data_IF_881589200115
#
_entry.id   IF_881589200115
#
_cell.length_a   1.000
_cell.length_b   1.000
_cell.length_c   1.000
_cell.angle_alpha   90.00
_cell.angle_beta   90.00
_cell.angle_gamma   90.00
#
_symmetry.space_group_name_H-M   'P 1'
#
loop_
_entity.id
_entity.type
_entity.pdbx_description
1 polymer ?
#
# COMPACT_ATOMS: atom_id res chain seq x y z
N UNK A 1 10.58 41.31 10.58
CA UNK A 1 9.19 41.75 10.56
C UNK A 1 9.02 43.05 10.42
N UNK A 2 8.77 43.31 9.29
CA UNK A 2 8.55 45.43 8.73
C UNK A 2 7.17 45.76 9.56
N UNK A 3 7.13 47.43 9.83
CA UNK A 3 6.50 47.73 10.24
C UNK A 3 4.69 47.63 9.83
N UNK A 4 4.92 47.53 8.30
CA UNK A 4 3.76 47.28 7.36
C UNK A 4 3.20 45.79 7.34
N UNK A 5 4.41 44.71 7.56
CA UNK A 5 3.44 43.33 7.67
C UNK A 5 2.70 43.11 9.15
N UNK A 6 3.33 43.85 9.97
CA UNK A 6 2.55 43.89 11.46
C UNK A 6 1.15 44.37 11.09
N UNK A 7 0.97 45.73 10.10
CA UNK A 7 0.12 45.76 10.32
C UNK A 7 -1.06 45.20 9.47
N UNK A 8 -0.84 44.83 8.37
CA UNK A 8 -1.36 43.69 7.75
C UNK A 8 -2.01 42.78 8.37
N UNK A 9 -1.31 41.98 9.49
CA UNK A 9 -1.11 41.08 10.06
C UNK A 9 -2.49 41.50 11.34
N UNK A 10 -2.33 42.82 11.68
CA UNK A 10 -3.34 43.50 12.70
C UNK A 10 -4.52 43.52 11.60
N UNK A 11 -4.40 43.68 10.47
CA UNK A 11 -5.65 44.11 9.35
C UNK A 11 -6.71 42.58 9.46
N UNK A 12 -5.89 41.28 9.42
CA UNK A 12 -6.19 40.12 9.21
C UNK A 12 -7.29 39.69 10.43
N UNK A 13 -6.66 39.94 11.02
CA UNK A 13 -7.23 40.01 12.82
C UNK A 13 -8.59 40.61 12.70
N UNK A 14 -8.50 42.03 12.32
CA UNK A 14 -9.61 42.59 12.71
C UNK A 14 -10.60 42.23 11.68
N UNK A 15 -10.46 41.31 10.43
CA UNK A 15 -11.57 40.64 9.72
C UNK A 15 -11.75 39.62 10.94
N UNK A 16 -11.39 38.85 10.61
CA UNK A 16 -11.57 37.74 11.25
C UNK A 16 -12.46 37.79 12.44
N UNK A 17 -12.35 39.18 13.71
CA UNK A 17 -13.12 39.10 14.91
C UNK A 17 -14.02 39.98 14.31
N UNK A 18 -13.78 40.60 13.62
CA UNK A 18 -15.28 42.13 13.25
C UNK A 18 -16.56 41.66 12.14
N UNK A 19 -17.04 42.74 12.18
CA UNK A 19 -18.47 42.25 11.39
C UNK A 19 -17.46 42.63 9.62
N UNK A 20 -17.18 43.05 9.49
CA UNK A 20 -16.68 43.31 7.86
C UNK A 20 -16.55 41.80 7.55
N UNK A 21 -17.59 41.43 6.06
CA UNK A 21 -17.38 40.41 5.30
C UNK A 21 -16.11 40.05 4.56
N UNK A 22 -15.31 41.13 4.24
CA UNK A 22 -14.49 41.25 2.97
C UNK A 22 -13.52 42.18 3.38
N UNK A 23 -11.87 42.35 2.75
CA UNK A 23 -11.42 43.38 2.67
C UNK A 23 -10.44 43.15 1.59
N UNK A 24 -9.70 44.75 1.09
CA UNK A 24 -8.36 44.54 -0.02
C UNK A 24 -7.80 45.17 0.70
N UNK A 25 -6.35 44.52 1.12
CA UNK A 25 -5.04 45.26 1.39
C UNK A 25 -4.00 44.94 0.46
N UNK A 26 -3.79 45.99 0.31
CA UNK A 26 -2.49 46.09 -0.83
C UNK A 26 -1.31 45.36 -0.15
N UNK A 27 -0.40 45.13 -1.02
CA UNK A 27 1.02 44.35 -1.00
C UNK A 27 1.90 44.91 -1.15
N UNK A 28 1.91 46.18 -2.24
CA UNK A 28 2.75 46.43 -3.29
C UNK A 28 4.48 46.81 -2.41
N UNK A 29 4.11 47.44 -1.59
CA UNK A 29 5.65 47.61 -0.84
C UNK A 29 6.34 46.53 0.29
N UNK A 30 5.79 45.00 -0.16
CA UNK A 30 6.46 44.31 0.60
C UNK A 30 6.95 43.62 -0.25
N UNK A 31 8.09 42.95 0.30
CA UNK A 31 9.25 41.97 -0.96
C UNK A 31 8.39 40.58 -0.66
N UNK A 32 9.08 39.82 -1.64
CA UNK A 32 8.34 37.96 -1.72
C UNK A 32 8.49 37.09 -0.65
N UNK A 33 9.10 37.96 0.27
CA UNK A 33 9.17 36.84 1.37
C UNK A 33 8.20 37.26 2.79
N UNK A 34 8.13 38.51 2.96
CA UNK A 34 7.24 38.88 3.76
C UNK A 34 5.40 38.87 3.06
N UNK A 35 5.69 38.64 2.06
CA UNK A 35 4.46 38.39 1.28
C UNK A 35 3.60 37.17 1.63
N UNK A 36 4.80 36.22 1.82
CA UNK A 36 5.05 34.66 2.08
C UNK A 36 4.62 34.39 3.36
N UNK A 37 4.92 35.51 4.37
CA UNK A 37 4.65 35.36 5.86
C UNK A 37 3.42 35.64 5.97
N UNK A 38 2.81 36.54 5.16
CA UNK A 38 1.60 36.67 5.57
C UNK A 38 0.55 35.66 4.97
N UNK A 39 0.82 34.80 3.67
CA UNK A 39 -0.05 34.04 3.11
C UNK A 39 -0.22 32.86 4.47
N UNK A 40 0.94 32.23 4.86
CA UNK A 40 1.44 31.07 5.62
C UNK A 40 0.52 31.93 6.92
N UNK A 41 1.26 32.72 7.59
CA UNK A 41 -0.36 33.17 8.68
C UNK A 41 -1.62 33.07 8.45
N UNK A 42 -2.30 33.71 7.54
CA UNK A 42 -3.64 33.29 6.86
C UNK A 42 -4.09 32.02 6.84
N UNK A 43 -3.48 31.06 6.41
CA UNK A 43 -3.54 29.72 6.03
C UNK A 43 -3.54 28.84 7.53
N UNK A 44 -2.24 29.17 8.61
CA UNK A 44 -2.07 28.35 9.56
C UNK A 44 -3.03 28.90 10.60
N UNK A 45 -2.95 30.18 10.66
CA UNK A 45 -4.22 30.63 12.01
C UNK A 45 -5.60 30.73 11.50
N UNK A 46 -5.69 31.15 10.28
CA UNK A 46 -7.46 31.53 10.04
C UNK A 46 -7.77 30.91 8.55
N UNK A 47 -7.20 29.83 8.37
CA UNK A 47 -7.82 29.01 7.35
C UNK A 47 -8.97 28.52 7.46
N UNK A 48 -9.79 28.34 8.53
CA UNK A 48 -11.48 28.10 8.80
C UNK A 48 -12.14 29.37 8.68
N UNK A 49 -11.49 30.45 8.96
CA UNK A 49 -12.47 32.00 9.10
C UNK A 49 -12.44 32.83 7.59
N UNK A 50 -11.17 32.57 7.18
CA UNK A 50 -10.64 33.56 6.09
C UNK A 50 -10.63 32.51 4.87
N UNK A 51 -11.04 33.13 3.66
CA UNK A 51 -10.79 32.51 2.50
C UNK A 51 -9.78 33.83 1.93
N UNK A 52 -8.79 33.62 1.12
CA UNK A 52 -8.08 34.99 0.50
C UNK A 52 -7.61 34.43 -1.30
N UNK A 53 -7.54 35.76 -1.79
CA UNK A 53 -7.50 35.63 -3.70
C UNK A 53 -6.25 36.68 -3.72
N UNK A 54 -5.26 36.33 -4.52
CA UNK A 54 -4.25 37.14 -4.69
C UNK A 54 -4.30 37.31 -6.15
N UNK A 55 -4.85 39.16 -6.42
CA UNK A 55 -4.55 39.76 -7.67
C UNK A 55 -3.62 40.76 -7.70
N UNK A 56 -2.63 40.06 -8.93
CA UNK A 56 -1.80 41.12 -9.79
C UNK A 56 -2.24 41.61 -11.11
N UNK A 57 -1.92 42.92 -11.26
CA UNK A 57 -1.89 43.56 -11.90
C UNK A 57 -0.41 44.38 -12.32
N UNK A 58 0.05 43.98 -13.72
CA UNK A 58 0.90 45.12 -14.24
C UNK A 58 0.76 46.61 -15.19
N UNK A 59 1.00 47.50 -14.52
CA UNK A 59 1.14 48.34 -15.43
C UNK A 59 2.65 49.08 -15.33
N UNK A 60 3.23 48.41 -16.55
CA UNK A 60 4.83 49.06 -16.81
C UNK A 60 5.63 48.32 -15.79
N UNK A 61 6.42 49.42 -15.09
CA UNK A 61 7.42 49.14 -14.61
C UNK A 61 7.33 48.17 -13.32
N UNK A 62 5.20 49.16 -12.97
CA UNK A 62 4.82 49.14 -10.96
C UNK A 62 4.21 47.40 -11.38
N UNK A 63 4.34 46.54 -10.24
CA UNK A 63 3.47 45.33 -9.89
C UNK A 63 2.58 45.49 -8.56
N UNK A 64 1.41 45.28 -8.94
CA UNK A 64 0.09 45.88 -8.30
C UNK A 64 -0.31 44.33 -7.27
N UNK A 65 0.18 44.36 -6.13
CA UNK A 65 -0.42 42.97 -5.79
C UNK A 65 -1.32 43.79 -4.29
N UNK A 66 -2.32 42.84 -4.65
CA UNK A 66 -3.61 42.93 -3.45
C UNK A 66 -4.05 41.97 -3.40
N UNK A 67 -4.20 41.86 -1.63
CA UNK A 67 -4.53 40.87 -1.04
C UNK A 67 -6.04 40.89 -0.86
N UNK A 68 -7.44 40.02 -1.36
CA UNK A 68 -8.48 39.81 -1.07
C UNK A 68 -8.92 39.20 -0.22
N UNK A 69 -9.20 39.34 0.76
CA UNK A 69 -9.42 38.60 2.19
C UNK A 69 -11.36 38.65 1.91
N UNK A 70 -11.73 37.62 2.34
CA UNK A 70 -13.38 37.51 2.42
C UNK A 70 -13.53 36.29 3.78
N UNK A 71 -14.15 36.97 4.46
CA UNK A 71 -14.86 36.29 5.85
C UNK A 71 -15.69 35.05 5.64
N UNK A 72 -15.30 33.80 5.83
CA UNK A 72 -16.25 32.71 5.71
C UNK A 72 -17.53 32.20 6.59
N UNK A 73 -18.88 33.21 6.13
CA UNK A 73 -20.13 33.08 6.70
C UNK A 73 -20.80 31.93 6.29
N UNK A 74 -21.37 31.23 7.54
CA UNK A 74 -21.78 30.04 7.41
C UNK A 74 -21.48 29.04 6.68
N UNK A 75 -21.33 27.37 7.19
CA UNK A 75 -20.93 26.38 6.43
C UNK A 75 -21.06 26.26 4.99
N UNK A 76 -20.57 26.86 4.25
CA UNK A 76 -19.99 26.14 2.96
C UNK A 76 -19.41 24.96 2.86
N UNK A 77 -20.42 24.14 2.26
CA UNK A 77 -19.80 22.60 2.24
C UNK A 77 -19.04 23.57 0.63
N UNK A 78 -17.60 23.58 1.01
CA UNK A 78 -16.47 23.86 -0.16
C UNK A 78 -16.99 22.62 -0.97
N UNK A 79 -17.74 23.03 -2.20
CA UNK A 79 -17.49 22.10 -3.14
C UNK A 79 -16.04 21.64 -3.70
N UNK A 80 -15.84 20.55 -3.02
CA UNK A 80 -13.89 19.84 -3.23
C UNK A 80 -14.47 19.81 -5.09
N UNK A 81 -13.44 20.61 -5.97
CA UNK A 81 -13.50 20.66 -7.01
C UNK A 81 -12.53 19.06 -7.08
N UNK A 82 -13.33 18.17 -8.13
CA UNK A 82 -12.96 17.05 -8.40
C UNK A 82 -11.26 16.90 -8.40
N UNK A 83 -10.47 15.99 -7.78
CA UNK A 83 -9.40 16.18 -8.25
C UNK A 83 -9.19 15.41 -9.64
N UNK A 84 -8.59 16.50 -9.98
CA UNK A 84 -7.82 16.48 -11.41
C UNK A 84 -6.79 15.26 -11.48
N UNK A 85 -7.08 13.82 -11.49
CA UNK A 85 -5.90 12.92 -11.97
C UNK A 85 -5.13 12.99 -13.07
N UNK A 86 -3.74 13.02 -12.80
CA UNK A 86 -2.51 13.15 -13.54
C UNK A 86 -1.70 11.83 -13.14
N UNK A 87 -0.70 11.51 -14.27
CA UNK A 87 0.39 10.62 -14.38
C UNK A 87 0.94 10.52 -12.70
N UNK A 88 1.45 11.74 -12.17
CA UNK A 88 2.05 11.08 -10.90
C UNK A 88 1.00 10.86 -10.08
N UNK A 89 -0.38 11.48 -10.14
CA UNK A 89 -0.76 10.43 -8.82
C UNK A 89 -0.92 9.18 -8.78
N UNK A 90 -1.27 8.53 -10.36
CA UNK A 90 -1.47 6.96 -11.17
C UNK A 90 -0.09 6.41 -10.60
N UNK A 91 0.89 6.73 -10.81
CA UNK A 91 2.52 6.31 -10.54
C UNK A 91 2.54 6.35 -8.81
N UNK A 92 2.13 6.99 -7.78
CA UNK A 92 2.18 6.66 -6.54
C UNK A 92 1.12 6.06 -5.82
N UNK A 93 -0.42 6.10 -6.28
CA UNK A 93 -0.71 5.04 -6.65
C UNK A 93 -0.89 3.55 -7.21
N UNK A 94 -0.18 3.26 -7.91
CA UNK A 94 0.47 1.91 -8.07
C UNK A 94 1.16 1.33 -7.31
N UNK A 95 2.54 2.46 -6.84
CA UNK A 95 3.47 1.84 -6.03
C UNK A 95 3.60 1.88 -4.76
N UNK A 96 2.34 2.67 -3.91
CA UNK A 96 2.10 2.04 -2.95
C UNK A 96 0.95 0.58 -2.58
N UNK A 97 0.38 0.77 -3.97
CA UNK A 97 -0.38 -0.69 -3.71
C UNK A 97 -0.40 -1.76 -4.33
N UNK A 98 1.11 -1.50 -4.95
CA UNK A 98 2.17 -2.69 -5.72
C UNK A 98 0.79 -3.48 -6.80
N UNK A 99 -0.01 -2.43 -7.42
CA UNK A 99 -0.96 -2.93 -8.55
C UNK A 99 0.17 -3.24 -9.69
N UNK A 100 -0.03 -4.00 -10.48
CA UNK A 100 0.69 -4.48 -12.06
C UNK A 100 0.38 -4.09 -13.00
N UNK A 101 0.49 -2.57 -12.92
CA UNK A 101 -0.23 -1.69 -14.08
C UNK A 101 1.19 -1.51 -15.06
N UNK A 102 0.94 -1.51 -15.91
CA UNK A 102 2.19 -1.75 -17.18
C UNK A 102 2.33 -0.69 -17.76
N UNK A 103 1.20 0.29 -17.32
CA UNK A 103 1.28 1.17 -18.18
C UNK A 103 0.96 2.94 -17.31
N UNK A 104 2.00 3.76 -16.28
CA UNK A 104 1.60 4.39 -15.86
C UNK A 104 1.30 5.88 -16.75
N UNK A 105 -0.16 6.12 -16.79
CA UNK A 105 -0.61 7.11 -17.26
C UNK A 105 -2.42 7.48 -17.38
N UNK A 106 -2.63 8.26 -16.74
CA UNK A 106 -4.04 8.51 -16.39
C UNK A 106 -4.66 7.94 -17.22
N UNK A 107 -4.85 8.50 -18.58
CA UNK A 107 -6.04 7.86 -19.81
C UNK A 107 -6.06 6.74 -19.81
N UNK A 108 -5.17 5.68 -19.51
CA UNK A 108 -5.95 3.88 -19.19
C UNK A 108 -5.97 3.38 -17.71
N UNK A 109 -5.93 4.67 -16.54
CA UNK A 109 -6.22 3.64 -15.52
C UNK A 109 -7.42 3.46 -14.88
N UNK A 110 -8.72 3.93 -15.52
CA UNK A 110 -9.55 3.41 -15.45
C UNK A 110 -9.89 1.84 -16.21
N UNK A 111 -9.21 1.62 -17.31
CA UNK A 111 -9.35 0.25 -17.92
C UNK A 111 -8.91 -0.59 -17.06
N UNK A 112 -7.50 -0.47 -16.38
CA UNK A 112 -7.07 -1.54 -15.76
C UNK A 112 -7.62 -1.22 -14.22
N UNK A 113 -7.94 -0.19 -13.76
CA UNK A 113 -8.86 -0.90 -12.42
C UNK A 113 -10.01 -1.49 -12.99
N UNK A 114 -10.75 -1.50 -13.66
CA UNK A 114 -11.65 -2.39 -14.13
C UNK A 114 -11.67 -3.79 -14.66
N UNK A 115 -10.05 -3.91 -15.20
CA UNK A 115 -9.93 -5.49 -15.42
C UNK A 115 -8.77 -6.17 -14.01
N UNK A 116 -8.93 -5.17 -13.34
CA UNK A 116 -8.03 -6.04 -12.16
C UNK A 116 -8.45 -5.48 -10.87
N UNK A 117 -9.87 -5.15 -10.83
CA UNK A 117 -11.04 -5.11 -9.83
C UNK A 117 -11.12 -6.28 -9.27
N UNK A 118 -11.59 -6.99 -9.87
CA UNK A 118 -11.76 -8.76 -9.80
C UNK A 118 -10.49 -9.57 -9.05
N UNK A 119 -9.56 -9.38 -9.26
CA UNK A 119 -8.28 -9.89 -8.73
C UNK A 119 -7.60 -9.06 -7.76
N UNK A 120 -7.73 -7.70 -7.24
CA UNK A 120 -7.09 -7.09 -6.51
C UNK A 120 -7.80 -5.52 -5.64
N UNK A 121 -9.14 -5.72 -6.08
CA UNK A 121 -9.77 -4.63 -5.44
C UNK A 121 -9.60 -3.78 -5.40
N UNK A 122 -9.35 -2.93 -6.20
CA UNK A 122 -8.15 -2.10 -6.57
C UNK A 122 -9.16 -0.94 -6.83
N UNK A 123 -10.59 -0.30 -7.14
CA UNK A 123 -11.63 0.50 -7.60
C UNK A 123 -11.37 1.17 -6.05
N UNK A 124 -12.14 0.07 -4.84
CA UNK A 124 -12.15 0.43 -4.05
C UNK A 124 -10.78 1.39 -3.15
N UNK A 125 -9.67 0.88 -3.38
CA UNK A 125 -8.55 1.56 -2.65
C UNK A 125 -8.05 2.95 -3.79
N UNK A 126 -8.71 3.01 -5.13
CA UNK A 126 -8.21 4.20 -5.59
C UNK A 126 -9.28 5.32 -4.82
N UNK A 127 -10.44 5.27 -4.34
CA UNK A 127 -11.23 5.69 -4.20
C UNK A 127 -10.53 6.34 -2.93
N UNK A 128 -10.05 5.50 -2.05
CA UNK A 128 -9.67 6.27 -0.86
C UNK A 128 -8.49 6.60 -1.06
N UNK A 129 -7.69 6.61 -1.65
CA UNK A 129 -6.17 7.26 -2.27
C UNK A 129 -6.96 8.51 -2.89
N UNK A 130 -7.96 8.77 -3.38
CA UNK A 130 -8.05 10.01 -3.78
C UNK A 130 -8.70 11.00 -2.40
N UNK A 131 -9.07 10.17 -1.64
CA UNK A 131 -9.98 10.67 -0.55
C UNK A 131 -8.90 11.34 0.36
N UNK A 132 -7.51 10.89 0.50
CA UNK A 132 -6.45 11.38 1.33
C UNK A 132 -5.78 12.24 0.20
N UNK A 133 -6.09 12.57 -0.60
CA UNK A 133 -5.43 13.49 -1.61
C UNK A 133 -6.00 14.84 -1.46
N UNK A 134 -7.22 14.56 -0.97
CA UNK A 134 -8.66 16.06 -0.99
C UNK A 134 -8.25 15.98 0.61
N UNK A 135 -8.26 15.45 1.56
CA UNK A 135 -8.00 15.39 2.78
C UNK A 135 -6.31 15.67 3.32
N UNK A 136 -5.65 15.96 2.36
CA UNK A 136 -3.86 16.00 2.57
C UNK A 136 -3.68 17.59 1.42
N UNK A 137 -5.52 18.13 1.03
CA UNK A 137 -5.26 18.95 -0.28
C UNK A 137 -4.25 18.80 -1.67
N UNK A 138 -3.13 18.50 -1.40
CA UNK A 138 -1.99 17.88 -2.72
C UNK A 138 -1.45 16.61 -2.43
N UNK A 139 -1.29 16.41 -3.33
CA UNK A 139 -0.04 14.95 -3.51
C UNK A 139 1.40 14.91 -3.03
N UNK A 140 2.00 16.27 -3.35
CA UNK A 140 2.90 16.62 -2.25
C UNK A 140 2.90 16.44 -0.48
N UNK A 141 1.83 17.37 0.26
CA UNK A 141 1.11 17.25 1.18
C UNK A 141 1.18 15.67 1.65
N UNK A 142 0.38 15.21 0.93
CA UNK A 142 0.32 13.93 1.35
C UNK A 142 1.58 12.94 1.21
N UNK A 143 2.48 13.09 0.43
CA UNK A 143 3.49 12.76 0.54
C UNK A 143 4.64 12.93 1.42
N UNK A 144 4.74 14.00 1.86
CA UNK A 144 5.42 14.79 2.99
C UNK A 144 5.32 14.37 4.63
N UNK A 145 3.61 14.09 4.43
CA UNK A 145 2.45 13.45 5.85
C UNK A 145 3.23 12.33 5.67
N UNK A 146 2.94 11.23 4.84
CA UNK A 146 3.84 9.92 4.70
C UNK A 146 4.68 9.40 5.23
N UNK A 147 6.20 10.56 4.89
CA UNK A 147 7.07 10.03 5.09
C UNK A 147 7.51 10.82 6.42
N UNK A 148 6.68 12.01 7.32
CA UNK A 148 6.58 12.20 8.48
C UNK A 148 5.96 11.03 9.30
N UNK A 149 5.43 10.76 9.02
CA UNK A 149 4.45 9.18 9.80
C UNK A 149 5.57 7.42 9.81
N UNK A 150 6.56 7.76 8.98
CA UNK A 150 7.15 6.88 8.46
C UNK A 150 8.53 7.16 9.41
N UNK A 151 9.41 7.89 9.83
CA UNK A 151 10.25 8.74 10.06
C UNK A 151 9.48 8.80 11.89
N UNK A 152 8.27 9.11 12.45
CA UNK A 152 7.86 9.02 13.01
C UNK A 152 8.40 7.68 13.94
N UNK A 153 7.63 6.59 13.20
CA UNK A 153 7.40 5.36 13.63
C UNK A 153 8.89 4.44 13.49
N UNK A 154 9.71 5.02 12.48
CA UNK A 154 10.91 4.16 12.18
C UNK A 154 12.17 4.64 13.80
N UNK A 155 11.83 6.28 14.42
CA UNK A 155 12.74 6.55 15.49
C UNK A 155 11.75 5.75 16.77
N UNK A 156 10.75 5.76 16.86
CA UNK A 156 10.33 4.78 17.71
C UNK A 156 10.65 3.76 18.00
N UNK A 157 10.81 2.49 16.85
CA UNK A 157 10.75 1.67 17.06
C UNK A 157 12.11 1.10 17.18
N UNK A 158 13.15 2.12 16.67
CA UNK A 158 14.81 2.09 16.64
C UNK A 158 15.95 2.36 17.79
N UNK A 159 14.93 3.29 18.68
CA UNK A 159 15.12 3.67 20.07
C UNK A 159 14.43 2.73 21.22
N UNK A 160 13.74 2.09 20.63
CA UNK A 160 12.90 0.95 21.57
C UNK A 160 14.11 -0.01 22.47
N UNK A 161 14.42 0.45 23.22
CA UNK A 161 15.43 -0.96 23.96
C UNK A 161 15.40 -2.33 23.94
N UNK A 162 13.76 -3.04 23.50
CA UNK A 162 13.66 -4.16 22.94
C UNK A 162 14.10 -4.50 21.57
N UNK A 163 14.23 -3.73 21.29
CA UNK A 163 14.73 -3.83 19.94
C UNK A 163 16.08 -4.34 19.60
N UNK A 164 16.97 -3.68 20.35
CA UNK A 164 18.58 -3.59 21.01
C UNK A 164 18.31 -5.13 21.14
N UNK A 165 18.07 -5.45 22.34
CA UNK A 165 17.77 -6.95 22.82
C UNK A 165 16.83 -7.77 21.98
N UNK A 166 16.39 -7.81 20.92
CA UNK A 166 16.02 -8.63 19.51
C UNK A 166 17.08 -8.91 18.90
N UNK A 167 17.90 -7.67 18.86
CA UNK A 167 19.04 -8.01 17.91
C UNK A 167 20.29 -8.72 18.21
N UNK A 168 20.36 -8.61 20.13
CA UNK A 168 21.53 -9.04 19.94
C UNK A 168 21.00 -10.83 20.90
N UNK A 169 19.79 -10.67 20.87
CA UNK A 169 19.52 -12.67 21.09
C UNK A 169 19.68 -13.45 20.03
N UNK A 170 20.34 -14.15 20.04
CA UNK A 170 20.99 -15.25 19.24
C UNK A 170 19.81 -16.37 19.43
N UNK A 171 18.61 -16.84 19.87
CA UNK A 171 17.34 -17.65 19.75
C UNK A 171 18.47 -18.70 19.21
N UNK A 172 19.25 -19.40 19.98
CA UNK A 172 19.93 -20.42 19.51
C UNK A 172 18.70 -21.63 19.58
N UNK A 173 18.20 -21.66 19.97
CA UNK A 173 16.81 -23.10 19.85
C UNK A 173 16.15 -23.42 18.81
N UNK A 174 15.87 -21.87 18.09
CA UNK A 174 15.02 -21.68 16.82
C UNK A 174 16.09 -22.04 15.65
N UNK A 175 17.37 -21.51 15.95
CA UNK A 175 18.74 -21.41 14.92
C UNK A 175 19.30 -23.12 14.83
N UNK A 176 18.91 -23.57 15.87
CA UNK A 176 19.48 -25.13 15.86
C UNK A 176 18.38 -26.02 15.55
N UNK A 177 17.04 -26.08 15.60
CA UNK A 177 16.05 -26.31 15.22
C UNK A 177 15.91 -26.51 13.72
N UNK A 178 16.04 -25.33 13.16
CA UNK A 178 15.76 -25.09 11.35
C UNK A 178 17.53 -26.25 11.02
N UNK A 179 18.26 -25.94 12.03
CA UNK A 179 19.60 -26.31 11.23
C UNK A 179 19.25 -27.87 11.05
N UNK A 180 19.02 -28.81 12.11
CA UNK A 180 18.46 -30.12 12.07
C UNK A 180 17.12 -30.60 11.72
N UNK A 181 16.48 -29.79 11.59
CA UNK A 181 14.78 -29.87 10.70
C UNK A 181 15.56 -30.78 9.54
N UNK A 182 14.36 -31.54 9.26
CA UNK A 182 14.32 -32.18 8.00
C UNK A 182 13.77 -31.95 6.73
N UNK A 183 13.27 -30.32 7.23
CA UNK A 183 12.17 -30.00 5.92
C UNK A 183 13.80 -29.47 5.35
N UNK A 184 13.88 -29.15 4.15
CA UNK A 184 14.37 -28.69 3.68
C UNK A 184 13.93 -27.03 2.69
N UNK A 185 14.60 -26.19 2.25
CA UNK A 185 13.98 -24.99 1.89
C UNK A 185 14.19 -25.23 0.00
N UNK A 186 12.99 -25.20 -0.73
CA UNK A 186 13.06 -25.48 -1.77
C UNK A 186 12.09 -24.91 -2.27
N UNK A 187 11.91 -24.40 -3.90
CA UNK A 187 10.83 -23.51 -4.66
C UNK A 187 10.04 -24.08 -6.22
N UNK A 188 9.61 -25.27 -5.92
CA UNK A 188 9.39 -26.01 -6.96
C UNK A 188 7.68 -25.83 -7.24
N UNK A 189 7.16 -25.16 -6.94
CA UNK A 189 5.82 -24.92 -7.26
C UNK A 189 5.31 -24.36 -8.76
N UNK A 190 5.90 -23.81 -8.80
CA UNK A 190 5.27 -23.84 -10.44
C UNK A 190 5.71 -24.19 -11.39
N UNK A 191 5.79 -25.20 -11.91
CA UNK A 191 6.31 -26.35 -12.89
C UNK A 191 4.99 -26.99 -13.81
N UNK A 192 4.88 -27.29 -14.74
CA UNK A 192 4.22 -28.36 -15.58
C UNK A 192 3.44 -28.90 -14.92
N UNK A 193 4.41 -29.76 -14.46
CA UNK A 193 3.77 -30.87 -13.55
C UNK A 193 2.66 -30.67 -12.57
N UNK A 194 2.83 -29.77 -11.90
CA UNK A 194 1.97 -29.03 -10.95
C UNK A 194 0.57 -28.15 -11.32
N UNK A 195 0.48 -28.68 -12.70
CA UNK A 195 -1.04 -28.08 -13.20
C UNK A 195 -1.98 -29.03 -12.66
N UNK A 196 -2.93 -28.26 -12.91
CA UNK A 196 -4.70 -28.31 -12.17
C UNK A 196 -4.04 -29.41 -10.59
N UNK A 197 -3.22 -29.25 -10.18
CA UNK A 197 -3.14 -30.36 -8.82
C UNK A 197 -3.70 -29.30 -7.58
N UNK A 198 -3.88 -29.48 -6.39
CA UNK A 198 -4.17 -28.53 -5.21
C UNK A 198 -3.49 -29.04 -4.17
N UNK A 199 -3.27 -27.39 -3.86
CA UNK A 199 -2.67 -27.40 -2.16
C UNK A 199 -2.87 -26.74 -1.31
N UNK A 200 -2.66 -26.49 -0.04
CA UNK A 200 -2.61 -25.83 1.01
C UNK A 200 -1.36 -24.85 0.82
N UNK A 201 -1.99 -23.71 1.07
CA UNK A 201 -0.46 -22.33 1.50
C UNK A 201 -0.58 -22.36 2.80
N UNK A 202 0.31 -22.83 3.44
CA UNK A 202 0.42 -22.15 5.35
C UNK A 202 1.74 -20.82 5.31
N UNK A 203 1.28 -19.58 5.10
CA UNK A 203 2.01 -18.24 5.31
C UNK A 203 2.20 -17.64 6.19
N UNK A 204 3.11 -16.89 6.97
CA UNK A 204 2.64 -15.76 8.36
C UNK A 204 2.30 -14.53 7.47
N UNK A 205 0.81 -14.30 8.28
CA UNK A 205 0.77 -13.25 7.98
C UNK A 205 1.48 -11.73 8.86
N UNK A 206 1.95 -11.09 7.42
CA UNK A 206 2.71 -9.57 7.64
C UNK A 206 4.01 -10.66 8.18
N UNK A 207 4.77 -11.52 8.37
CA UNK A 207 5.80 -11.99 8.93
C UNK A 207 6.89 -11.30 9.87
N UNK A 208 7.20 -10.24 8.88
CA UNK A 208 8.27 -9.02 9.78
C UNK A 208 7.88 -8.25 10.65
N UNK A 209 6.33 -8.06 10.95
CA UNK A 209 6.05 -7.54 12.12
C UNK A 209 5.60 -8.48 12.88
N UNK A 210 4.71 -9.67 12.71
CA UNK A 210 3.91 -10.63 13.79
C UNK A 210 5.48 -11.39 14.45
N UNK A 211 6.11 -11.64 13.87
CA UNK A 211 7.51 -12.59 14.31
C UNK A 211 8.22 -11.39 15.34
N UNK A 212 8.63 -10.15 15.19
CA UNK A 212 8.96 -9.06 15.84
C UNK A 212 7.91 -9.28 17.27
N UNK A 213 6.52 -8.75 17.03
CA UNK A 213 5.43 -9.08 17.78
C UNK A 213 5.58 -9.97 18.67
N UNK A 214 5.77 -11.23 18.22
CA UNK A 214 5.82 -12.33 19.02
C UNK A 214 6.66 -12.33 20.27
N UNK A 215 7.58 -12.16 19.78
CA UNK A 215 9.15 -11.93 20.99
C UNK A 215 9.06 -10.69 22.01
N UNK A 216 8.52 -9.53 21.04
CA UNK A 216 8.57 -8.19 21.56
C UNK A 216 6.79 -7.48 21.45
N UNK A 217 5.97 -7.65 22.02
CA UNK A 217 5.19 -6.55 21.32
C UNK A 217 4.99 -4.94 22.06
N UNK A 218 6.06 -5.16 22.80
CA UNK A 218 6.20 -4.07 23.68
C UNK A 218 6.71 -2.49 22.26
N UNK A 219 7.20 -3.25 21.65
CA UNK A 219 8.26 -2.53 20.81
C UNK A 219 6.59 -2.07 19.47
N UNK A 220 5.72 -2.42 19.36
CA UNK A 220 4.42 -1.95 19.02
C UNK A 220 3.29 -1.62 19.91
N UNK A 221 3.75 -1.11 20.55
CA UNK A 221 2.68 -0.49 21.83
C UNK A 221 1.47 -1.35 22.34
N UNK A 222 1.91 -2.68 21.80
CA UNK A 222 1.39 -4.24 21.99
C UNK A 222 -0.40 -3.90 21.40
N UNK A 223 -0.26 -3.09 19.93
CA UNK A 223 -1.09 -3.57 18.91
C UNK A 223 -0.74 -4.50 18.32
N UNK A 224 -1.88 -5.10 18.31
CA UNK A 224 -1.95 -6.60 18.03
C UNK A 224 -1.86 -7.05 15.90
N UNK A 225 -2.17 -5.96 15.27
CA UNK A 225 -1.77 -5.53 14.23
C UNK A 225 -0.82 -4.08 13.55
N UNK A 226 -0.36 -4.46 12.52
CA UNK A 226 0.64 -3.08 11.51
C UNK A 226 -0.31 -1.95 11.67
N UNK A 227 -1.65 -2.29 11.39
CA UNK A 227 -2.87 -0.84 11.40
C UNK A 227 -2.58 -0.56 12.22
N UNK A 228 -3.19 -0.91 13.59
CA UNK A 228 -3.74 -0.32 14.63
C UNK A 228 -2.09 0.27 15.41
N UNK A 229 -0.88 -0.23 15.10
CA UNK A 229 0.40 0.29 15.36
C UNK A 229 0.48 1.70 14.73
N UNK A 230 0.33 1.88 12.96
CA UNK A 230 0.69 3.04 12.67
C UNK A 230 -0.15 4.10 12.91
N UNK A 231 -1.72 3.55 13.17
CA UNK A 231 -3.35 4.56 13.40
C UNK A 231 -2.54 5.55 14.60
N UNK A 232 -1.40 4.68 15.38
CA UNK A 232 -1.20 5.93 17.01
C UNK A 232 0.01 6.60 16.31
N UNK A 233 0.43 6.95 15.31
CA UNK A 233 0.93 7.92 14.22
C UNK A 233 0.11 8.76 13.28
N UNK A 234 -0.83 8.61 13.12
CA UNK A 234 -1.53 9.03 11.97
C UNK A 234 -2.22 10.48 12.24
N UNK A 235 -2.69 10.54 14.11
CA UNK A 235 -3.30 11.53 14.25
C UNK A 235 -4.69 12.04 13.69
N UNK A 236 -5.32 12.95 13.33
CA UNK A 236 -6.74 13.41 13.44
C UNK A 236 -6.66 12.94 12.17
N UNK A 237 -6.22 13.21 11.30
CA UNK A 237 -6.42 12.63 9.66
C UNK A 237 -5.29 11.54 9.44
N UNK A 238 -6.07 10.66 9.72
CA UNK A 238 -5.55 9.57 8.93
C UNK A 238 -5.28 9.11 7.60
N UNK A 239 -4.18 8.22 6.69
CA UNK A 239 -3.72 8.06 5.74
C UNK A 239 -4.72 6.40 4.94
N UNK A 240 -5.38 6.25 4.57
CA UNK A 240 -5.91 4.82 4.39
C UNK A 240 -4.82 4.40 3.18
N UNK A 241 -4.42 4.48 2.40
CA UNK A 241 -3.19 4.55 1.67
C UNK A 241 -2.24 3.80 1.78
N UNK A 242 -1.81 4.41 3.26
CA UNK A 242 -0.85 3.55 3.90
C UNK A 242 -1.19 2.69 4.87
N UNK A 243 -2.50 2.30 5.51
CA UNK A 243 -2.45 1.08 6.19
C UNK A 243 -2.92 0.29 5.63
N UNK A 244 -2.53 0.28 4.09
CA UNK A 244 -2.44 -1.74 3.35
C UNK A 244 -1.13 -1.41 2.26
N UNK A 245 -0.53 -0.36 2.78
CA UNK A 245 0.70 -0.52 1.98
C UNK A 245 1.81 -1.43 2.08
N UNK A 246 1.67 -2.48 1.48
CA UNK A 246 3.13 -4.37 1.66
C UNK A 246 4.13 -2.90 1.48
N UNK A 247 4.34 -2.32 0.62
CA UNK A 247 5.69 -1.84 -0.06
C UNK A 247 6.56 -1.28 1.45
N UNK A 248 5.49 0.08 1.68
CA UNK A 248 5.52 0.70 3.25
C UNK A 248 5.96 0.19 4.23
N UNK A 249 5.61 -0.87 4.87
CA UNK A 249 5.74 -1.71 5.89
C UNK A 249 7.13 -2.11 5.66
N UNK A 250 7.52 -3.06 4.35
CA UNK A 250 8.72 -3.14 4.26
C UNK A 250 9.26 -2.48 3.78
N UNK A 251 9.59 -1.30 3.84
CA UNK A 251 10.59 -0.36 3.67
C UNK A 251 11.01 -0.01 5.28
N UNK A 252 10.11 0.49 5.61
CA UNK A 252 9.93 0.98 6.90
C UNK A 252 10.49 -0.19 8.30
N UNK A 253 10.41 -1.23 7.89
CA UNK A 253 10.89 -2.54 8.83
C UNK A 253 12.11 -2.99 8.11
N UNK A 254 12.14 -2.82 7.21
CA UNK A 254 13.63 -2.65 6.39
C UNK A 254 15.12 -2.24 6.80
N UNK A 255 14.34 -0.86 7.45
CA UNK A 255 15.11 0.44 7.56
C UNK A 255 15.75 0.23 8.79
N UNK A 256 14.30 -0.36 9.67
CA UNK A 256 14.80 -0.86 11.13
C UNK A 256 15.54 -1.84 11.05
N UNK A 257 15.77 -2.59 9.87
CA UNK A 257 17.03 -3.81 10.76
C UNK A 257 16.44 -4.82 10.78
N UNK A 258 15.29 -4.80 11.10
CA UNK A 258 14.20 -6.43 11.75
C UNK A 258 14.56 -7.05 10.37
N UNK A 259 14.09 -7.08 9.00
CA UNK A 259 13.88 -8.61 8.58
C UNK A 259 15.35 -9.44 8.26
N UNK A 260 16.41 -9.22 8.12
CA UNK A 260 17.07 -10.29 8.12
C UNK A 260 16.86 -11.53 9.51
N UNK A 261 16.39 -11.12 10.59
CA UNK A 261 16.32 -11.48 11.71
C UNK A 261 14.85 -12.53 11.87
N UNK A 262 14.08 -11.60 11.67
CA UNK A 262 12.66 -11.98 11.34
C UNK A 262 12.39 -12.87 10.21
N UNK A 263 12.94 -12.99 9.15
CA UNK A 263 13.20 -14.33 8.49
C UNK A 263 13.61 -15.33 8.36
N UNK A 264 14.42 -15.31 8.91
CA UNK A 264 15.20 -16.54 10.20
C UNK A 264 14.75 -17.19 10.71
N UNK A 265 13.76 -16.60 11.69
CA UNK A 265 12.63 -17.01 12.82
C UNK A 265 11.13 -17.41 11.98
N UNK A 266 10.92 -16.45 11.15
CA UNK A 266 9.53 -17.01 10.16
C UNK A 266 9.98 -18.51 9.76
N UNK A 267 11.28 -18.61 8.98
CA UNK A 267 11.39 -20.22 8.23
C UNK A 267 11.33 -21.33 9.93
N UNK A 268 11.75 -20.82 11.08
CA UNK A 268 11.63 -21.80 12.51
C UNK A 268 9.99 -22.06 12.83
N UNK A 269 9.15 -21.15 12.40
CA UNK A 269 7.82 -21.43 13.42
C UNK A 269 7.67 -22.03 12.00
N UNK A 270 7.21 -21.95 10.54
CA UNK A 270 6.79 -22.75 9.50
C UNK A 270 7.23 -24.28 9.47
N UNK A 271 8.83 -24.65 9.68
CA UNK A 271 9.27 -25.94 9.96
C UNK A 271 9.01 -26.76 11.33
N UNK A 272 8.43 -25.45 12.46
CA UNK A 272 7.56 -26.01 13.41
C UNK A 272 6.30 -26.77 13.56
N UNK A 273 5.54 -25.96 12.59
CA UNK A 273 4.72 -26.44 12.25
C UNK A 273 4.27 -27.74 11.84
N UNK A 274 5.26 -28.03 10.49
CA UNK A 274 5.35 -29.39 9.91
C UNK A 274 5.55 -30.35 10.56
N UNK A 275 6.57 -30.10 11.73
CA UNK A 275 6.93 -31.25 12.31
C UNK A 275 6.53 -31.49 13.39
N UNK A 276 5.18 -30.71 14.18
CA UNK A 276 3.66 -30.89 14.77
C UNK A 276 3.31 -31.77 14.42
N UNK A 277 2.43 -30.89 13.14
CA UNK A 277 1.82 -31.80 11.43
C UNK A 277 2.11 -33.39 11.37
N UNK A 278 3.62 -33.55 11.80
CA UNK A 278 4.19 -34.98 11.27
C UNK A 278 4.00 -35.02 9.86
N UNK A 279 4.37 -33.75 8.96
CA UNK A 279 3.68 -33.76 7.43
C UNK A 279 4.93 -34.74 6.72
N UNK A 280 4.49 -35.43 5.65
CA UNK A 280 5.26 -36.09 4.89
C UNK A 280 6.17 -35.17 4.26
N UNK A 281 7.53 -35.73 3.91
CA UNK A 281 8.40 -34.08 3.31
C UNK A 281 8.31 -34.14 2.00
N UNK A 282 7.69 -35.41 1.64
CA UNK A 282 7.27 -35.70 0.24
C UNK A 282 5.64 -34.63 -0.24
N UNK A 283 5.15 -34.52 0.67
CA UNK A 283 3.84 -33.87 0.71
C UNK A 283 3.98 -32.53 0.75
N UNK A 284 5.63 -31.65 0.64
CA UNK A 284 6.14 -30.54 0.89
C UNK A 284 6.35 -29.76 -0.14
N UNK A 285 5.58 -28.99 -0.81
CA UNK A 285 6.43 -28.70 -2.39
C UNK A 285 6.79 -27.72 -2.99
N UNK A 286 6.99 -26.27 -1.40
CA UNK A 286 7.45 -25.20 -1.62
C UNK A 286 7.77 -25.34 -0.32
N UNK A 287 8.88 -24.84 0.02
CA UNK A 287 9.48 -24.04 1.39
C UNK A 287 10.17 -22.83 1.68
N UNK A 288 9.67 -21.63 1.42
CA UNK A 288 10.74 -20.93 1.82
C UNK A 288 10.41 -19.78 2.39
N UNK A 289 11.21 -19.46 3.47
CA UNK A 289 11.05 -18.32 4.49
C UNK A 289 9.40 -18.40 4.98
N UNK A 290 9.07 -17.53 4.96
CA UNK A 290 7.66 -17.51 5.85
C UNK A 290 6.15 -18.40 5.05
N UNK A 291 6.62 -19.26 4.08
CA UNK A 291 5.53 -19.85 3.22
C UNK A 291 5.98 -21.40 3.46
N UNK A 292 4.91 -21.82 3.59
CA UNK A 292 4.96 -23.85 2.91
C UNK A 292 4.11 -24.07 2.43
N UNK A 293 4.43 -24.61 1.33
CA UNK A 293 2.69 -25.63 0.24
C UNK A 293 3.10 -26.67 0.41
N UNK A 294 1.69 -27.20 0.60
CA UNK A 294 1.31 -29.03 0.73
C UNK A 294 0.80 -29.18 -0.04
N UNK A 295 0.76 -30.48 -0.76
CA UNK A 295 -0.16 -31.19 -1.63
C UNK A 295 -1.66 -31.28 -0.96
N UNK A 296 -2.59 -30.61 -1.67
CA UNK A 296 -4.22 -31.03 -0.38
C UNK A 296 -4.36 -32.16 -0.15
N UNK A 297 -4.99 -32.19 1.19
CA UNK A 297 -5.78 -33.25 1.72
C UNK A 297 -6.61 -32.94 2.42
N UNK A 298 -8.01 -32.69 2.62
CA UNK A 298 -8.71 -32.79 3.34
C UNK A 298 -8.94 -32.55 5.13
N UNK A 299 -8.00 -33.70 5.29
CA UNK A 299 -7.96 -33.99 6.50
C UNK A 299 -6.51 -33.31 7.43
N UNK A 300 -5.64 -33.04 6.39
CA UNK A 300 -4.49 -32.36 6.84
C UNK A 300 -5.07 -30.83 6.70
N UNK A 301 -5.67 -30.48 5.75
CA UNK A 301 -6.31 -28.82 5.44
C UNK A 301 -7.07 -28.54 7.20
N UNK A 302 -8.44 -29.54 7.39
CA UNK A 302 -9.03 -29.07 8.70
C UNK A 302 -8.18 -29.32 9.62
N UNK A 303 -7.25 -30.39 10.19
CA UNK A 303 -5.80 -29.83 11.31
C UNK A 303 -5.66 -28.88 11.14
N UNK A 304 -5.18 -28.25 9.82
CA UNK A 304 -4.35 -26.76 9.82
C UNK A 304 -5.04 -25.96 10.05
N UNK A 305 -6.62 -26.00 10.33
CA UNK A 305 -7.85 -24.87 10.43
C UNK A 305 -7.62 -25.33 11.46
N UNK A 306 -7.78 -25.92 12.31
CA UNK A 306 -8.42 -26.56 13.55
C UNK A 306 -7.30 -25.88 14.60
N UNK A 307 -6.02 -26.18 14.37
CA UNK A 307 -4.54 -25.58 15.12
C UNK A 307 -4.27 -24.09 14.62
N UNK A 308 -4.55 -23.96 13.63
CA UNK A 308 -3.16 -22.75 13.15
C UNK A 308 -4.33 -21.32 12.84
N UNK A 309 -5.32 -21.71 12.44
CA UNK A 309 -6.67 -20.34 12.02
C UNK A 309 -7.26 -19.72 12.94
N UNK A 310 -6.72 -18.20 12.88
CA UNK A 310 -6.86 -17.47 13.99
C UNK A 310 -5.69 -17.04 14.81
N UNK A 311 -4.29 -17.62 14.11
CA UNK A 311 -3.48 -17.91 14.75
C UNK A 311 -2.54 -16.51 13.85
N UNK A 312 -1.24 -16.31 13.83
CA UNK A 312 -0.73 -15.59 12.92
C UNK A 312 0.03 -16.24 11.53
N UNK A 313 -1.00 -17.56 11.28
CA UNK A 313 -0.60 -18.30 9.88
C UNK A 313 -1.95 -18.04 9.23
N UNK A 314 -2.02 -17.93 7.97
CA UNK A 314 -3.04 -17.77 6.89
C UNK A 314 -3.03 -19.36 6.18
N UNK A 315 -3.94 -20.41 6.77
CA UNK A 315 -4.26 -21.19 5.81
C UNK A 315 -5.10 -21.24 4.83
N UNK A 316 -4.55 -21.37 3.41
CA UNK A 316 -5.55 -21.33 2.36
C UNK A 316 -5.28 -22.74 1.16
N UNK A 317 -6.36 -23.52 0.95
CA UNK A 317 -6.08 -24.34 0.25
C UNK A 317 -6.20 -23.45 -1.66
N UNK A 318 -5.37 -23.75 -3.03
CA UNK A 318 -5.67 -23.52 -3.99
C UNK A 318 -5.45 -24.44 -4.93
N UNK A 319 -5.96 -24.46 -6.48
CA UNK A 319 -5.33 -25.03 -7.52
C UNK A 319 -4.63 -24.36 -8.53
N UNK A 320 -3.22 -24.66 -8.43
CA UNK A 320 -2.43 -24.42 -9.77
C UNK A 320 -2.79 -24.28 -11.19
N UNK A 321 -3.27 -23.53 -11.58
CA UNK A 321 -3.83 -23.43 -13.60
C UNK A 321 -2.50 -22.94 -14.14
N UNK A 322 -1.65 -23.61 -14.95
CA UNK A 322 -0.69 -22.93 -16.02
C UNK A 322 -1.38 -22.63 -17.11
N UNK A 323 -0.75 -21.52 -17.44
CA UNK A 323 -1.87 -20.38 -18.65
C UNK A 323 -0.83 -20.97 -20.20
N UNK A 324 -1.53 -21.21 -21.04
CA UNK A 324 -0.91 -21.94 -22.56
C UNK A 324 0.51 -21.40 -23.03
N UNK A 325 1.43 -21.98 -23.85
CA UNK A 325 2.27 -21.52 -24.00
C UNK A 325 3.67 -21.04 -23.23
N UNK A 326 3.24 -20.23 -21.82
CA UNK A 326 4.29 -20.37 -21.34
C UNK A 326 4.53 -20.92 -19.61
N UNK A 327 5.12 -20.93 -18.94
CA UNK A 327 5.44 -20.68 -17.61
C UNK A 327 4.60 -20.26 -16.76
N UNK A 328 3.40 -19.72 -17.17
CA UNK A 328 2.72 -18.77 -16.44
C UNK A 328 1.56 -19.07 -15.94
N UNK A 329 1.34 -18.81 -14.62
CA UNK A 329 0.36 -19.43 -13.46
C UNK A 329 -0.67 -18.94 -12.90
N UNK A 330 -2.12 -19.43 -12.50
CA UNK A 330 -2.60 -18.71 -11.73
C UNK A 330 -3.41 -19.87 -10.45
N UNK A 331 -2.68 -19.40 -9.37
CA UNK A 331 -3.43 -19.95 -7.99
C UNK A 331 -5.13 -19.49 -8.00
N UNK A 332 -5.77 -20.37 -8.28
CA UNK A 332 -7.09 -20.27 -7.79
C UNK A 332 -7.05 -20.44 -7.13
N UNK A 333 -8.21 -19.67 -5.76
CA UNK A 333 -8.05 -20.41 -4.48
C UNK A 333 -10.05 -20.51 -4.37
N UNK A 334 -10.23 -21.38 -3.40
CA UNK A 334 -11.34 -22.08 -3.08
C UNK A 334 -11.81 -22.33 -1.97
N UNK A 335 -12.76 -22.19 -1.12
CA UNK A 335 -13.07 -22.62 0.09
C UNK A 335 -14.04 -24.39 0.10
N UNK A 336 -13.32 -25.03 0.73
CA UNK A 336 -13.83 -26.75 0.83
C UNK A 336 -14.89 -26.95 1.47
N UNK A 337 -15.50 -25.59 2.22
CA UNK A 337 -16.66 -25.51 2.80
C UNK A 337 -18.23 -25.09 1.45
N UNK A 338 -17.42 -24.76 0.62
CA UNK A 338 -18.76 -24.31 -0.72
C UNK A 338 -18.86 -24.84 -1.67
N UNK A 339 -18.59 -26.18 -1.56
CA UNK A 339 -18.68 -27.04 -2.74
C UNK A 339 -19.96 -26.95 -3.45
N UNK A 340 -20.05 -26.99 -4.51
CA UNK A 340 -21.45 -26.78 -5.06
C UNK A 340 -21.82 -28.02 -5.30
N UNK A 341 -22.88 -28.62 -5.41
CA UNK A 341 -23.49 -29.63 -5.89
C UNK A 341 -22.47 -30.12 -7.01
N UNK A 342 -22.70 -31.47 -7.59
CA UNK A 342 -21.53 -31.68 -8.73
C UNK A 342 -20.25 -31.63 -8.51
N UNK A 343 -19.36 -31.80 -7.54
CA UNK A 343 -17.94 -31.55 -7.31
C UNK A 343 -17.40 -30.77 -8.27
N UNK A 344 -18.24 -29.07 -8.33
CA UNK A 344 -17.23 -27.94 -8.90
C UNK A 344 -16.86 -26.97 -7.30
N UNK A 345 -15.77 -26.63 -7.91
CA UNK A 345 -15.10 -26.07 -6.94
C UNK A 345 -15.17 -24.29 -7.15
N UNK A 346 -16.06 -23.96 -6.10
CA UNK A 346 -16.38 -22.55 -6.33
C UNK A 346 -15.04 -21.63 -5.71
N UNK A 347 -14.62 -21.08 -7.03
CA UNK A 347 -13.11 -20.33 -7.23
C UNK A 347 -13.34 -18.55 -6.36
N UNK A 348 -12.81 -18.48 -5.25
CA UNK A 348 -13.25 -17.70 -4.32
C UNK A 348 -12.24 -16.27 -4.90
N UNK A 349 -10.83 -16.49 -5.22
CA UNK A 349 -10.11 -15.41 -5.64
C UNK A 349 -9.32 -16.32 -6.53
N UNK A 350 -8.78 -15.18 -7.70
CA UNK A 350 -7.24 -15.72 -7.94
C UNK A 350 -6.01 -14.70 -8.02
N UNK A 351 -5.16 -15.45 -8.23
CA UNK A 351 -3.75 -14.70 -8.21
C UNK A 351 -2.61 -14.93 -9.36
N UNK A 352 -2.46 -14.45 -10.34
CA UNK A 352 -1.41 -14.57 -11.32
C UNK A 352 -0.11 -14.89 -11.17
N UNK A 353 0.33 -15.92 -11.22
CA UNK A 353 2.36 -16.08 -10.79
C UNK A 353 2.99 -16.03 -11.94
N UNK A 354 4.62 -16.07 -12.01
CA UNK A 354 5.57 -15.74 -12.87
C UNK A 354 5.01 -14.98 -14.56
N UNK A 355 4.00 -14.18 -13.86
CA UNK A 355 3.97 -13.38 -15.52
C UNK A 355 4.55 -12.04 -15.51
N UNK A 356 5.45 -11.76 -16.41
CA UNK A 356 5.90 -10.86 -16.48
C UNK A 356 4.89 -9.37 -16.45
N UNK A 357 5.11 -8.37 -15.98
CA UNK A 357 4.18 -7.22 -16.14
C UNK A 357 3.49 -6.51 -17.31
N UNK A 358 4.18 -6.29 -18.41
CA UNK A 358 4.24 -6.01 -19.70
C UNK A 358 3.10 -7.30 -20.15
N UNK A 359 2.82 -8.76 -19.67
CA UNK A 359 2.05 -9.59 -20.50
C UNK A 359 0.66 -9.72 -19.56
N UNK A 360 0.74 -9.04 -18.34
CA UNK A 360 -0.38 -9.69 -17.56
C UNK A 360 -1.52 -9.17 -17.90
N UNK A 361 -1.90 -8.06 -18.61
CA UNK A 361 -3.82 -7.96 -19.19
C UNK A 361 -3.97 -9.17 -20.05
N UNK A 362 -2.91 -9.16 -20.98
CA UNK A 362 -3.07 -10.47 -22.02
C UNK A 362 -3.12 -11.83 -21.40
N UNK A 363 -2.49 -11.93 -20.66
CA UNK A 363 -2.73 -13.30 -19.16
C UNK A 363 -4.19 -13.39 -18.60
N UNK A 364 -4.68 -12.29 -18.36
CA UNK A 364 -5.78 -11.94 -18.17
C UNK A 364 -6.83 -12.40 -19.35
N UNK A 365 -6.77 -11.90 -20.08
CA UNK A 365 -7.71 -12.07 -21.41
C UNK A 365 -8.07 -13.49 -21.36
N UNK A 366 -6.71 -13.90 -21.37
CA UNK A 366 -6.95 -15.39 -21.80
C UNK A 366 -7.13 -16.12 -20.85
N UNK A 367 -6.77 -16.23 -19.65
CA UNK A 367 -7.66 -16.64 -18.42
C UNK A 367 -9.08 -16.75 -18.73
N UNK A 368 -9.56 -15.62 -18.75
CA UNK A 368 -11.15 -15.04 -18.69
C UNK A 368 -12.06 -15.39 -20.03
N UNK A 369 -11.14 -16.05 -20.88
CA UNK A 369 -11.51 -16.49 -22.54
C UNK A 369 -12.50 -15.44 -23.11
N UNK A 370 -11.49 -13.84 -23.16
CA UNK A 370 -12.10 -12.99 -23.55
C UNK A 370 -10.94 -12.21 -24.76
N UNK A 371 -11.59 -11.59 -25.73
CA UNK A 371 -10.63 -11.17 -26.86
C UNK A 371 -9.38 -10.38 -26.36
N UNK A 372 -8.02 -10.62 -26.91
CA UNK A 372 -7.45 -9.52 -26.50
C UNK A 372 -7.03 -8.05 -27.47
N UNK A 373 -7.33 -7.69 -27.15
CA UNK A 373 -7.35 -5.87 -27.87
C UNK A 373 -6.16 -5.42 -27.48
N UNK A 374 -6.30 -3.93 -28.29
CA UNK A 374 -4.74 -3.16 -28.85
C UNK A 374 -4.31 -2.62 -27.25
N UNK A 375 -5.13 -2.07 -26.34
CA UNK A 375 -4.49 -1.68 -24.89
C UNK A 375 -3.89 -3.04 -24.06
N UNK A 376 -4.10 -4.24 -24.09
CA UNK A 376 -3.73 -5.22 -23.55
C UNK A 376 -2.23 -5.32 -24.34
N UNK A 377 -1.88 -5.13 -25.60
CA UNK A 377 -0.47 -5.68 -25.75
C UNK A 377 0.23 -4.00 -25.90
N UNK A 378 -0.30 -2.96 -25.03
CA UNK A 378 0.82 -2.44 -24.87
C UNK A 378 1.40 -1.77 -23.45
N UNK A 379 2.45 -1.62 -23.89
CA UNK A 379 4.01 -1.18 -22.55
C UNK A 379 4.74 -0.03 -22.40
N UNK A 380 5.24 -0.14 -21.40
CA UNK A 380 6.24 1.28 -21.66
C UNK A 380 7.66 0.41 -21.54
N UNK A 381 7.83 0.90 -22.58
CA UNK A 381 9.60 0.76 -22.84
C UNK A 381 10.50 1.69 -22.00
N UNK A 382 11.78 1.35 -21.89
CA UNK A 382 12.71 1.51 -20.96
C UNK A 382 13.28 3.29 -21.21
N UNK A 383 12.35 3.70 -22.20
CA UNK A 383 12.62 5.23 -22.59
C UNK A 383 11.35 6.39 -22.00
N UNK A 384 10.67 5.06 -21.43
CA UNK A 384 9.31 5.66 -21.20
C UNK A 384 7.46 6.04 -21.92
N UNK A 385 8.44 5.68 -23.34
CA UNK A 385 7.48 5.64 -24.38
C UNK A 385 6.39 4.16 -24.33
N UNK A 386 5.03 4.99 -24.83
CA UNK A 386 4.48 3.63 -25.15
C UNK A 386 4.33 2.86 -26.12
N UNK A 387 4.48 1.61 -26.88
CA UNK A 387 4.58 0.80 -27.59
C UNK A 387 3.49 0.20 -27.25
N UNK A 388 3.12 -0.65 -28.39
CA UNK A 388 1.98 -1.89 -28.87
C UNK A 388 2.83 -2.92 -29.67
N UNK A 389 2.67 -4.19 -29.17
CA UNK A 389 3.31 -5.40 -29.76
C UNK A 389 1.80 -5.94 -30.66
N UNK A 390 2.59 -5.86 -32.15
CA UNK A 390 2.21 -6.16 -33.26
C UNK A 390 0.93 -7.27 -33.21
N UNK A 391 1.50 -8.55 -32.31
CA UNK A 391 0.47 -9.89 -32.05
C UNK A 391 0.71 -9.79 -30.77
N UNK A 392 -0.67 -10.89 -30.44
CA UNK A 392 -0.67 -11.52 -28.75
C UNK A 392 0.64 -12.49 -28.32
N UNK A 393 0.76 -12.60 -27.40
CA UNK A 393 1.92 -13.54 -26.74
C UNK A 393 1.05 -14.78 -26.88
N UNK A 394 -0.30 -15.13 -27.57
CA UNK A 394 -1.29 -16.27 -27.42
C UNK A 394 -2.01 -17.10 -28.65
#
# INVERSE_FOLDING_TARGET
MTERCSIILNEIKQLADGEDLSKSISLEDLDSKERNQIYNFIETEYCNQIEFEKKSSNYGNNKQVVLILTKITGKKEVKKMPVQIDDTMVDLFCTYNKLPIAIVNHKYIDYYLDSLDPYFDCRATFSQFLEDIETHETVGKLTSRINQIQESILNYITTHPSLQKFHNTRFQQEIDFIKSSIYKTHCTLYTKENHNKLFISVDIIKANYTVLYHYHPEIFQNSTSWLDFVNLFCGEKPIHTLLNSKLWRQRTLGQARITPKTNQLAEYFVRKILHEMQTPTTDVVLLHNDEAVLQYNPLVFRRLMDNYHGTFFKVIPFRLVKLPQYNYFVKEYFDPSQSVDNDQIAITRCEFKCIPLPFLMQCIKKYEDKPITEIDRKVTIESGHVATLDESIF
#
